data_IF_862432116608
#
_entry.id   IF_862432116608
#
_cell.length_a   1.000
_cell.length_b   1.000
_cell.length_c   1.000
_cell.angle_alpha   90.00
_cell.angle_beta   90.00
_cell.angle_gamma   90.00
#
_symmetry.space_group_name_H-M   'P 1'
#
loop_
_entity.id
_entity.type
_entity.pdbx_description
1 polymer ?
#
# COMPACT_ATOMS: atom_id res chain seq x y z
N UNK A 1 -54.58 -2.46 20.66
CA UNK A 1 -54.18 -2.88 19.81
C UNK A 1 -53.22 -1.89 18.84
N UNK A 2 -54.36 -1.11 17.98
CA UNK A 2 -53.45 0.09 17.04
C UNK A 2 -52.33 1.51 17.78
N UNK A 3 -52.32 0.96 19.34
CA UNK A 3 -50.95 2.11 19.80
C UNK A 3 -50.00 1.16 19.83
N UNK A 4 -49.98 -0.14 19.64
CA UNK A 4 -48.53 -0.86 20.58
C UNK A 4 -48.01 -1.24 19.02
N UNK A 5 -48.89 -1.59 17.80
CA UNK A 5 -47.81 -1.54 16.41
C UNK A 5 -47.55 -0.58 15.80
N UNK A 6 -48.29 0.69 16.31
CA UNK A 6 -47.72 2.16 16.21
C UNK A 6 -45.90 2.87 16.10
N UNK A 7 -45.95 2.27 17.57
CA UNK A 7 -44.96 2.52 18.84
C UNK A 7 -43.75 1.27 18.14
N UNK A 8 -44.06 0.43 18.30
CA UNK A 8 -42.98 -0.80 17.16
C UNK A 8 -42.77 -0.43 15.44
N UNK A 9 -43.50 0.21 14.99
CA UNK A 9 -42.72 0.29 13.99
C UNK A 9 -42.06 1.69 13.43
N UNK A 10 -42.37 2.88 14.49
CA UNK A 10 -41.38 3.83 14.64
C UNK A 10 -40.30 3.28 15.17
N UNK A 11 -39.63 2.49 16.53
CA UNK A 11 -38.80 1.90 17.04
C UNK A 11 -38.31 0.97 15.99
N UNK A 12 -38.46 0.31 15.39
CA UNK A 12 -37.98 -0.38 14.15
C UNK A 12 -37.80 0.69 12.90
N UNK A 13 -38.13 1.58 13.08
CA UNK A 13 -37.79 2.74 12.05
C UNK A 13 -36.80 3.50 11.91
N UNK A 14 -36.49 3.80 12.98
CA UNK A 14 -35.12 4.63 14.35
C UNK A 14 -34.04 3.78 14.28
N UNK A 15 -34.65 2.26 14.70
CA UNK A 15 -33.31 1.32 14.55
C UNK A 15 -32.48 1.26 13.12
N UNK A 16 -33.36 0.94 12.32
CA UNK A 16 -32.89 1.16 11.07
C UNK A 16 -32.48 2.25 10.42
N UNK A 17 -33.37 3.34 10.61
CA UNK A 17 -32.67 4.56 10.14
C UNK A 17 -31.27 4.93 10.78
N UNK A 18 -30.96 4.33 12.23
CA UNK A 18 -29.83 4.58 13.05
C UNK A 18 -28.71 3.27 12.40
N UNK A 19 -29.32 2.36 11.76
CA UNK A 19 -28.42 1.25 11.25
C UNK A 19 -27.80 1.76 10.05
N UNK A 20 -28.98 2.87 9.15
CA UNK A 20 -28.52 2.65 8.32
C UNK A 20 -27.54 4.62 8.39
N UNK A 21 -27.58 5.22 9.35
CA UNK A 21 -26.71 6.30 9.78
C UNK A 21 -25.23 5.41 10.49
N UNK A 22 -25.42 4.67 10.97
CA UNK A 22 -24.25 3.84 11.94
C UNK A 22 -23.33 3.21 10.22
N UNK A 23 -23.70 2.42 9.53
CA UNK A 23 -23.64 2.01 8.02
C UNK A 23 -23.44 3.54 7.25
N UNK A 24 -23.33 4.61 7.43
CA UNK A 24 -23.34 5.74 6.88
C UNK A 24 -23.04 5.57 5.20
N UNK A 25 -23.95 6.33 4.38
CA UNK A 25 -23.33 6.62 3.23
C UNK A 25 -21.84 6.64 3.14
N UNK A 26 -20.88 6.02 2.97
CA UNK A 26 -19.87 6.10 2.58
C UNK A 26 -19.61 6.05 1.15
N UNK A 27 -19.42 7.11 0.38
CA UNK A 27 -19.70 6.98 -0.72
C UNK A 27 -18.45 6.00 -1.18
N UNK A 28 -19.10 4.59 -2.10
CA UNK A 28 -17.44 3.80 -2.15
C UNK A 28 -16.70 4.41 -3.05
N UNK A 29 -15.48 3.77 -2.29
CA UNK A 29 -13.90 4.21 -2.85
C UNK A 29 -13.93 4.14 -4.21
N UNK A 30 -14.02 4.62 -5.80
CA UNK A 30 -13.57 4.14 -6.76
C UNK A 30 -12.42 4.19 -7.24
N UNK A 31 -12.08 2.84 -7.65
CA UNK A 31 -10.65 2.47 -7.97
C UNK A 31 -10.26 2.47 -9.61
N UNK A 32 -9.52 2.92 -10.13
CA UNK A 32 -9.68 3.14 -11.49
C UNK A 32 -8.43 1.57 -11.54
N UNK A 33 -8.42 1.00 -12.53
CA UNK A 33 -7.49 -0.33 -13.36
C UNK A 33 -7.20 0.26 -14.46
N UNK A 34 -5.93 -0.09 -14.59
CA UNK A 34 -5.84 0.04 -16.54
C UNK A 34 -5.70 -1.39 -16.95
N UNK A 35 -6.01 -1.63 -17.99
CA UNK A 35 -6.32 -3.10 -18.76
C UNK A 35 -5.02 -3.50 -19.20
N UNK A 36 -4.23 -2.67 -19.49
CA UNK A 36 -2.77 -3.05 -20.69
C UNK A 36 -1.65 -2.96 -20.00
N UNK A 37 -0.42 -4.16 -20.19
CA UNK A 37 0.94 -4.19 -20.08
C UNK A 37 0.73 -5.58 -19.04
N UNK A 38 -0.14 -6.42 -19.16
CA UNK A 38 -0.36 -7.70 -18.41
C UNK A 38 0.38 -8.82 -19.36
N UNK A 39 1.10 -9.46 -18.49
CA UNK A 39 2.15 -10.78 -19.67
C UNK A 39 1.45 -12.03 -19.69
N UNK A 40 -0.20 -11.80 -19.50
CA UNK A 40 -0.68 -12.88 -19.26
C UNK A 40 -2.64 -12.96 -20.20
N UNK A 41 -2.16 -11.00 -20.38
CA UNK A 41 -3.24 -10.87 -21.18
C UNK A 41 -4.11 -10.29 -20.31
N UNK A 42 -5.06 -9.02 -21.08
CA UNK A 42 -6.54 -8.77 -20.58
C UNK A 42 -7.37 -9.31 -19.83
N UNK A 43 -7.75 -10.39 -19.91
CA UNK A 43 -8.44 -11.24 -19.23
C UNK A 43 -7.71 -11.89 -17.20
N UNK A 44 -6.67 -11.65 -17.47
CA UNK A 44 -6.04 -11.77 -15.87
C UNK A 44 -6.67 -10.39 -15.12
N UNK A 45 -6.31 -9.43 -15.98
CA UNK A 45 -6.81 -8.12 -15.00
C UNK A 45 -8.15 -8.00 -14.34
N UNK A 46 -9.06 -8.36 -15.82
CA UNK A 46 -10.15 -8.42 -15.48
C UNK A 46 -11.10 -9.41 -14.61
N UNK A 47 -10.48 -10.43 -14.55
CA UNK A 47 -10.51 -12.15 -13.50
C UNK A 47 -10.31 -11.13 -12.01
N UNK A 48 -9.22 -10.53 -12.06
CA UNK A 48 -8.33 -9.89 -10.74
C UNK A 48 -9.57 -8.98 -9.96
N UNK A 49 -10.26 -7.49 -11.34
CA UNK A 49 -11.29 -6.82 -10.74
C UNK A 49 -12.38 -7.87 -10.59
N UNK A 50 -13.17 -8.16 -11.26
CA UNK A 50 -14.49 -9.41 -10.72
C UNK A 50 -13.40 -9.69 -9.22
N UNK A 51 -13.12 -10.31 -8.72
CA UNK A 51 -12.39 -10.78 -7.64
C UNK A 51 -13.00 -9.83 -6.63
N UNK A 52 -11.88 -9.04 -6.69
CA UNK A 52 -11.98 -7.79 -5.91
C UNK A 52 -13.62 -6.54 -5.35
N UNK A 53 -14.03 -6.76 -6.71
CA UNK A 53 -15.66 -6.12 -7.14
C UNK A 53 -16.60 -7.13 -6.16
N UNK A 54 -16.30 -8.30 -6.37
CA UNK A 54 -17.03 -9.57 -5.14
C UNK A 54 -16.88 -9.28 -3.78
N UNK A 55 -15.50 -9.34 -3.36
CA UNK A 55 -15.12 -9.50 -2.25
C UNK A 55 -15.01 -8.51 -1.49
N UNK A 56 -14.94 -6.65 -1.79
CA UNK A 56 -15.11 -5.30 -1.67
C UNK A 56 -16.16 -4.37 -1.48
N UNK A 57 -16.52 -3.48 -1.04
CA UNK A 57 -17.24 -2.28 -1.50
C UNK A 57 -16.50 -1.26 -2.09
N UNK A 58 -16.35 -1.86 -3.56
CA UNK A 58 -15.50 -0.79 -4.21
C UNK A 58 -16.39 -0.47 -5.28
N UNK A 59 -16.02 0.65 -5.82
CA UNK A 59 -16.06 0.74 -7.18
C UNK A 59 -14.96 1.14 -8.27
N UNK A 60 -15.49 0.78 -9.54
CA UNK A 60 -14.40 0.41 -10.42
C UNK A 60 -14.60 0.76 -11.62
N UNK A 61 -13.55 1.70 -12.46
CA UNK A 61 -12.95 2.11 -13.34
C UNK A 61 -12.03 1.88 -14.07
N UNK A 62 -12.40 0.79 -14.95
CA UNK A 62 -11.45 0.25 -16.14
C UNK A 62 -10.89 1.39 -17.06
N UNK A 63 -9.51 1.48 -17.38
CA UNK A 63 -9.58 2.13 -18.30
C UNK A 63 -8.17 1.14 -19.33
N UNK A 64 -8.52 1.20 -20.14
CA UNK A 64 -8.49 0.59 -21.67
C UNK A 64 -9.13 0.14 -22.64
N UNK A 65 -8.83 -0.63 -23.63
CA UNK A 65 -10.05 -0.58 -24.77
C UNK A 65 -11.20 -1.65 -24.45
N UNK A 66 -12.09 -0.63 -24.83
CA UNK A 66 -13.67 -1.26 -25.29
C UNK A 66 -13.72 -2.37 -24.80
N UNK A 67 -14.57 -2.90 -23.80
CA UNK A 67 -14.61 -4.63 -23.63
C UNK A 67 -16.33 -4.84 -23.47
N UNK A 68 -17.05 -5.29 -23.97
CA UNK A 68 -18.12 -6.16 -24.66
C UNK A 68 -19.04 -6.88 -23.18
N UNK A 69 -20.16 -6.44 -22.86
CA UNK A 69 -20.84 -7.25 -21.68
C UNK A 69 -20.17 -7.05 -20.66
N UNK A 70 -19.30 -5.70 -20.45
CA UNK A 70 -18.51 -5.88 -18.85
C UNK A 70 -19.57 -5.04 -18.16
N UNK A 71 -19.45 -5.56 -16.80
CA UNK A 71 -20.20 -4.43 -16.25
C UNK A 71 -19.23 -3.34 -15.35
N UNK A 72 -18.78 -3.31 -15.79
CA UNK A 72 -17.74 -1.81 -14.86
C UNK A 72 -17.83 -0.79 -15.85
N UNK A 73 -17.85 0.37 -15.07
CA UNK A 73 -17.34 1.79 -16.22
C UNK A 73 -16.36 1.13 -17.25
N UNK A 74 -16.20 1.92 -18.73
CA UNK A 74 -14.66 1.58 -19.24
C UNK A 74 -14.50 3.61 -19.52
N UNK A 75 -13.36 3.90 -19.06
CA UNK A 75 -12.17 4.86 -19.41
C UNK A 75 -11.68 4.15 -21.14
N UNK A 76 -12.07 4.59 -22.06
CA UNK A 76 -11.66 4.37 -23.41
C UNK A 76 -9.93 4.67 -23.34
N UNK A 77 -9.28 3.48 -23.87
CA UNK A 77 -7.45 4.14 -23.87
C UNK A 77 -7.17 2.97 -24.99
N UNK A 78 -6.29 3.42 -26.12
CA UNK A 78 -5.67 2.49 -27.32
C UNK A 78 -4.41 1.91 -26.81
N UNK A 79 -3.33 2.75 -25.44
CA UNK A 79 -1.85 2.48 -25.42
C UNK A 79 -1.95 2.29 -23.98
N UNK A 80 -0.66 2.14 -23.67
CA UNK A 80 -0.26 2.03 -22.19
C UNK A 80 -0.39 3.55 -21.80
N UNK A 81 0.12 4.19 -22.55
CA UNK A 81 0.51 5.35 -22.48
C UNK A 81 -0.59 6.90 -22.20
N UNK A 82 -1.72 6.47 -22.97
CA UNK A 82 -2.81 7.17 -22.73
C UNK A 82 -3.85 6.69 -21.71
N UNK A 83 -3.47 5.31 -21.38
CA UNK A 83 -4.56 5.18 -20.01
C UNK A 83 -3.77 5.66 -18.87
N UNK A 84 -2.10 5.46 -18.84
CA UNK A 84 -1.84 6.07 -18.10
C UNK A 84 -2.11 8.07 -17.40
N UNK A 85 -2.46 8.44 -18.89
CA UNK A 85 -2.79 10.28 -19.11
C UNK A 85 -4.13 10.20 -18.50
N UNK A 86 -5.21 9.20 -18.84
CA UNK A 86 -6.57 8.90 -18.66
C UNK A 86 -6.11 8.72 -17.21
N UNK A 87 -6.02 7.94 -16.53
CA UNK A 87 -5.47 7.56 -15.15
C UNK A 87 -5.00 8.81 -14.24
N UNK A 88 -4.28 9.51 -14.82
CA UNK A 88 -3.44 10.85 -14.01
C UNK A 88 -4.84 12.01 -14.29
N UNK A 89 -5.67 11.92 -15.07
CA UNK A 89 -6.28 12.97 -15.45
C UNK A 89 -7.98 12.23 -14.02
N UNK A 90 -8.05 11.12 -14.36
CA UNK A 90 -9.12 10.95 -13.11
C UNK A 90 -8.80 10.85 -12.11
N UNK A 91 -7.62 11.01 -11.46
CA UNK A 91 -7.02 11.49 -10.04
C UNK A 91 -7.05 12.86 -9.97
N UNK A 92 -6.19 13.48 -10.90
CA UNK A 92 -6.24 14.89 -10.87
C UNK A 92 -8.08 15.52 -10.54
N UNK A 93 -8.67 15.12 -11.22
CA UNK A 93 -10.31 15.51 -11.15
C UNK A 93 -11.11 14.53 -10.18
N UNK A 94 -10.38 14.04 -9.18
CA UNK A 94 -11.06 13.33 -8.47
C UNK A 94 -12.11 12.48 -8.89
N UNK A 95 -11.96 12.24 -9.64
CA UNK A 95 -13.18 11.15 -10.76
C UNK A 95 -12.73 9.48 -9.84
N UNK A 96 -11.62 9.19 -9.72
CA UNK A 96 -11.17 8.25 -8.71
C UNK A 96 -10.79 8.23 -7.66
N UNK A 97 -10.63 7.75 -6.46
CA UNK A 97 -9.76 8.11 -5.43
C UNK A 97 -8.36 7.50 -5.50
N UNK A 98 -8.21 6.47 -6.18
CA UNK A 98 -7.08 5.76 -6.50
C UNK A 98 -6.85 4.88 -8.16
N UNK A 99 -5.59 4.28 -7.83
CA UNK A 99 -5.60 3.71 -9.37
C UNK A 99 -4.64 2.54 -9.02
N UNK A 100 -5.07 0.83 -10.06
CA UNK A 100 -3.94 0.24 -9.80
C UNK A 100 -3.17 0.10 -11.29
N UNK A 101 -2.22 -0.36 -11.54
CA UNK A 101 -1.34 -0.28 -12.83
C UNK A 101 -0.32 -1.51 -12.47
N UNK A 102 -0.09 -1.97 -13.68
CA UNK A 102 1.04 -3.21 -13.89
C UNK A 102 2.40 -2.30 -14.09
N UNK A 103 2.15 -1.17 -14.73
CA UNK A 103 3.51 -0.52 -14.71
C UNK A 103 3.35 1.10 -14.65
N UNK A 104 4.16 1.84 -14.12
CA UNK A 104 4.19 3.33 -14.14
C UNK A 104 5.74 4.27 -13.70
N UNK A 105 5.96 4.79 -14.76
CA UNK A 105 7.23 6.08 -14.44
C UNK A 105 7.11 6.40 -13.32
N UNK A 106 7.01 6.25 -12.49
CA UNK A 106 7.09 7.50 -11.08
C UNK A 106 7.86 8.90 -11.18
N UNK A 107 7.99 9.82 -10.52
CA UNK A 107 8.79 10.73 -10.80
C UNK A 107 10.21 10.60 -10.07
N UNK A 108 11.44 11.07 -10.08
CA UNK A 108 12.36 10.96 -9.41
C UNK A 108 12.07 11.68 -7.90
N UNK A 109 12.36 11.04 -6.70
CA UNK A 109 12.03 10.81 -5.68
C UNK A 109 10.93 10.35 -4.69
N UNK A 110 10.31 9.51 -5.92
CA UNK A 110 9.05 8.78 -5.53
C UNK A 110 9.65 7.06 -5.09
N UNK A 111 9.18 6.89 -4.03
CA UNK A 111 9.66 5.18 -4.05
C UNK A 111 7.84 4.23 -3.50
N UNK A 112 7.80 3.05 -3.73
CA UNK A 112 6.88 2.18 -3.85
C UNK A 112 6.93 1.65 -2.31
N UNK A 113 5.67 1.31 -1.16
CA UNK A 113 5.58 0.54 -0.34
C UNK A 113 4.39 -0.68 -0.37
N UNK A 114 5.59 -1.95 -0.87
CA UNK A 114 4.71 -3.28 -1.01
C UNK A 114 4.22 -4.27 0.36
N UNK A 115 3.32 -4.63 -0.39
CA UNK A 115 2.34 -5.44 0.84
C UNK A 115 2.50 -7.04 0.34
N UNK A 116 3.09 -7.73 1.07
CA UNK A 116 3.24 -9.09 1.01
C UNK A 116 2.83 -9.99 2.72
N UNK A 117 2.51 -11.46 1.74
CA UNK A 117 2.42 -12.18 3.58
C UNK A 117 3.65 -13.03 3.59
N UNK A 118 3.73 -13.03 4.56
CA UNK A 118 5.15 -13.68 5.34
C UNK A 118 4.84 -14.99 5.15
N UNK A 119 5.90 -16.23 4.41
CA UNK A 119 5.28 -17.45 4.41
C UNK A 119 5.41 -18.43 5.07
N UNK A 120 5.92 -17.77 6.58
CA UNK A 120 5.83 -19.18 7.77
C UNK A 120 4.62 -19.23 8.75
N UNK A 121 3.84 -17.65 8.50
CA UNK A 121 3.26 -17.20 9.64
C UNK A 121 1.51 -17.26 8.66
N UNK A 122 1.62 -16.54 7.56
CA UNK A 122 0.50 -15.54 7.04
C UNK A 122 0.65 -14.66 7.51
N UNK A 123 1.45 -13.86 7.87
CA UNK A 123 1.09 -12.23 8.68
C UNK A 123 1.60 -11.69 7.40
N UNK A 124 0.94 -10.31 7.46
CA UNK A 124 1.20 -9.44 6.34
C UNK A 124 1.99 -8.41 6.86
N UNK A 125 2.89 -8.52 5.93
CA UNK A 125 4.30 -7.23 6.12
C UNK A 125 4.29 -6.16 4.83
N UNK A 126 5.08 -4.67 5.61
CA UNK A 126 5.09 -3.66 4.34
C UNK A 126 6.08 -3.29 4.19
N UNK A 127 6.63 -3.59 2.65
CA UNK A 127 8.21 -3.36 2.45
C UNK A 127 8.34 -2.14 1.75
N UNK A 128 9.23 -1.74 2.70
CA UNK A 128 9.83 0.10 2.40
C UNK A 128 11.33 0.21 2.18
N UNK A 129 11.60 -0.08 0.71
CA UNK A 129 10.85 0.62 -0.51
C UNK A 129 11.21 -1.33 -1.37
N UNK A 130 9.76 -1.26 -2.55
CA UNK A 130 9.85 -2.00 -3.48
C UNK A 130 10.32 -1.64 -4.98
N UNK A 131 10.36 -0.57 -4.42
CA UNK A 131 10.75 0.23 -6.49
C UNK A 131 11.47 1.43 -5.99
N UNK A 132 11.73 1.98 -7.13
CA UNK A 132 12.40 3.46 -6.83
C UNK A 132 13.03 4.14 -6.10
N UNK A 133 13.22 5.34 -5.72
CA UNK A 133 14.20 6.09 -5.06
C UNK A 133 14.10 7.14 -4.27
N UNK A 134 14.00 7.50 -3.05
CA UNK A 134 13.67 8.60 -2.36
C UNK A 134 14.78 9.85 -2.28
N UNK A 135 15.64 9.30 -2.51
CA UNK A 135 17.05 10.32 -2.33
C UNK A 135 18.29 9.75 -3.39
N UNK A 136 19.19 10.50 -3.45
CA UNK A 136 20.46 10.12 -3.89
C UNK A 136 21.19 9.50 -2.85
N UNK A 137 21.21 9.31 -1.76
CA UNK A 137 22.13 8.72 -0.71
C UNK A 137 21.37 7.72 -0.75
N UNK A 138 21.69 6.25 -0.42
CA UNK A 138 20.92 4.77 0.05
C UNK A 138 20.60 5.20 1.76
N UNK A 139 21.18 5.49 2.61
CA UNK A 139 20.95 6.00 4.13
C UNK A 139 19.38 6.58 4.04
N UNK A 140 20.04 7.78 3.85
CA UNK A 140 18.42 8.67 3.76
C UNK A 140 17.25 8.62 2.92
N UNK A 141 17.48 7.44 1.79
CA UNK A 141 16.83 7.15 1.05
C UNK A 141 15.60 6.20 2.00
N UNK A 142 16.71 4.84 2.95
CA UNK A 142 15.95 4.06 3.76
C UNK A 142 15.62 4.66 5.05
N UNK A 143 15.80 6.00 5.47
CA UNK A 143 15.10 6.66 6.69
C UNK A 143 14.14 7.28 6.10
N UNK A 144 14.12 7.86 5.06
CA UNK A 144 12.56 8.33 4.54
C UNK A 144 11.63 7.26 4.47
N UNK A 145 12.41 6.20 3.90
CA UNK A 145 11.42 4.91 3.76
C UNK A 145 10.87 4.01 4.83
N UNK A 146 11.49 4.37 6.12
CA UNK A 146 10.75 4.24 7.31
C UNK A 146 9.86 4.78 7.12
N UNK A 147 9.48 6.78 7.77
CA UNK A 147 8.53 7.18 7.73
C UNK A 147 7.43 6.77 6.79
N UNK A 148 7.56 6.24 5.33
CA UNK A 148 6.31 5.68 4.00
C UNK A 148 5.67 4.71 4.75
N UNK A 149 6.87 3.88 5.05
CA UNK A 149 6.11 2.59 5.37
C UNK A 149 5.66 2.38 7.09
N UNK A 150 5.48 3.38 8.04
CA UNK A 150 5.12 3.23 9.28
C UNK A 150 3.36 4.66 8.72
N UNK A 151 3.39 5.02 7.40
CA UNK A 151 2.00 5.88 7.13
C UNK A 151 1.22 4.93 6.56
N UNK A 152 1.57 4.10 5.58
CA UNK A 152 1.02 2.88 4.96
C UNK A 152 0.79 1.99 6.00
N UNK A 153 1.31 1.91 6.91
CA UNK A 153 0.71 0.80 7.74
C UNK A 153 -0.23 0.83 8.61
N UNK A 154 0.12 1.99 8.95
CA UNK A 154 -1.08 2.86 10.08
C UNK A 154 -2.59 3.16 8.73
N UNK A 155 -2.31 3.40 7.64
CA UNK A 155 -3.37 4.02 6.60
C UNK A 155 -4.23 2.37 6.32
N UNK A 156 -3.87 1.09 6.78
CA UNK A 156 -4.20 0.01 6.28
C UNK A 156 -4.64 -0.85 8.19
N UNK A 157 -4.58 0.15 9.33
CA UNK A 157 -5.03 -0.32 10.38
C UNK A 157 -4.33 -0.73 11.70
N UNK A 158 -2.60 -0.40 10.98
CA UNK A 158 -1.64 -1.04 12.45
C UNK A 158 -1.47 0.49 13.10
N UNK A 159 -2.17 0.72 14.72
CA UNK A 159 -1.89 1.63 15.16
C UNK A 159 -0.65 1.85 15.12
N UNK A 160 0.49 1.09 15.83
CA UNK A 160 1.80 1.60 16.21
C UNK A 160 2.49 0.14 15.38
N UNK A 161 2.82 0.31 14.07
CA UNK A 161 3.51 -0.86 13.74
C UNK A 161 4.80 -1.10 14.19
N UNK A 162 5.63 -2.42 14.31
CA UNK A 162 6.99 -2.25 14.54
C UNK A 162 7.34 -2.43 13.31
N UNK A 163 8.65 -1.47 13.14
CA UNK A 163 9.78 -0.99 12.31
C UNK A 163 10.94 -2.18 12.49
N UNK A 164 11.61 -3.04 11.58
CA UNK A 164 12.62 -3.01 11.61
C UNK A 164 13.42 -2.76 10.37
N UNK A 165 14.49 -2.65 9.90
CA UNK A 165 15.78 -2.40 9.39
C UNK A 165 16.35 -4.03 9.15
N UNK A 166 16.52 -4.22 7.78
CA UNK A 166 16.86 -5.47 7.24
C UNK A 166 18.45 -5.41 6.90
N UNK A 167 19.12 -6.61 7.31
CA UNK A 167 20.78 -6.19 7.62
C UNK A 167 21.37 -6.01 5.69
N UNK A 168 21.20 -4.70 5.48
CA UNK A 168 22.02 -4.20 4.09
C UNK A 168 22.99 -3.51 4.67
N UNK A 169 23.78 -3.21 3.52
CA UNK A 169 24.90 -2.03 3.81
C UNK A 169 24.20 -0.60 4.34
N UNK A 170 24.50 -0.13 4.89
CA UNK A 170 24.02 1.54 5.70
C UNK A 170 23.20 0.97 6.95
N UNK A 171 22.31 -0.56 6.91
CA UNK A 171 21.24 -0.48 8.47
C UNK A 171 21.61 -0.50 9.41
N UNK A 172 22.70 -0.07 9.82
CA UNK A 172 23.41 -0.21 11.07
C UNK A 172 23.11 2.03 11.66
N UNK A 173 23.19 2.74 10.44
CA UNK A 173 23.30 3.96 10.28
C UNK A 173 21.98 4.25 10.40
N UNK A 174 21.39 3.67 9.59
CA UNK A 174 19.98 4.24 9.98
C UNK A 174 19.31 3.65 11.09
N UNK A 175 19.07 2.70 11.86
CA UNK A 175 19.12 2.09 13.52
C UNK A 175 19.44 3.47 13.85
N UNK A 176 20.75 3.41 13.94
CA UNK A 176 20.83 4.71 14.93
C UNK A 176 20.26 5.68 14.39
N UNK A 177 19.79 6.46 13.42
CA UNK A 177 19.34 7.62 12.93
C UNK A 177 17.62 7.21 13.45
N UNK A 178 17.12 6.25 13.39
CA UNK A 178 15.97 5.94 13.78
C UNK A 178 15.74 6.03 15.59
N UNK A 179 16.95 5.51 16.09
CA UNK A 179 17.12 5.43 17.68
C UNK A 179 16.76 7.26 17.92
N UNK A 180 17.62 8.05 17.23
CA UNK A 180 17.94 9.25 17.78
C UNK A 180 16.37 10.53 17.31
N UNK A 181 15.45 9.77 16.72
CA UNK A 181 13.98 10.27 16.33
C UNK A 181 13.43 10.03 17.28
N UNK A 182 13.42 8.63 17.80
CA UNK A 182 12.85 8.15 18.88
C UNK A 182 13.14 9.13 20.22
N UNK A 183 14.27 9.33 20.32
CA UNK A 183 15.19 9.90 21.45
C UNK A 183 14.70 11.59 21.38
N UNK A 184 13.98 12.25 20.49
CA UNK A 184 13.76 13.35 19.97
C UNK A 184 12.25 13.76 20.44
N UNK A 185 11.53 12.55 20.72
CA UNK A 185 9.89 12.15 20.42
C UNK A 185 9.25 11.89 20.09
N UNK A 186 10.05 11.48 18.45
CA UNK A 186 9.19 10.86 17.42
C UNK A 186 8.70 9.04 17.69
N UNK A 187 7.28 8.77 18.43
CA UNK A 187 6.87 7.79 19.09
C UNK A 187 5.65 6.57 18.08
N UNK A 188 5.59 7.48 16.87
CA UNK A 188 4.32 6.50 15.97
C UNK A 188 4.81 4.91 15.63
N UNK A 189 5.56 4.24 15.85
CA UNK A 189 6.10 3.18 16.13
C UNK A 189 6.93 2.62 16.92
N UNK A 190 7.15 1.41 16.84
CA UNK A 190 7.93 0.51 18.06
C UNK A 190 9.16 -0.22 16.92
N UNK A 191 10.60 -0.14 17.42
CA UNK A 191 11.62 -1.10 16.55
C UNK A 191 11.21 -2.32 16.83
N UNK A 192 11.78 -3.41 16.13
CA UNK A 192 11.29 -4.73 15.87
C UNK A 192 13.05 -5.61 16.42
N UNK A 193 12.85 -6.61 17.00
CA UNK A 193 14.13 -7.07 17.77
C UNK A 193 14.10 -8.21 16.63
N UNK A 194 15.10 -8.73 16.12
CA UNK A 194 15.64 -10.14 15.42
C UNK A 194 15.40 -11.07 16.27
N UNK A 195 14.77 -12.00 16.27
CA UNK A 195 14.53 -13.34 16.59
C UNK A 195 16.14 -14.17 16.57
N UNK A 196 17.32 -13.83 16.54
CA UNK A 196 18.23 -13.96 16.41
C UNK A 196 19.24 -13.25 17.83
N UNK A 197 19.55 -14.13 18.83
CA UNK A 197 19.88 -13.03 20.42
C UNK A 197 21.16 -12.05 20.40
N UNK A 198 21.95 -12.59 18.54
CA UNK A 198 23.27 -11.92 18.82
C UNK A 198 23.14 -10.59 17.51
N UNK A 199 21.89 -10.29 17.30
CA UNK A 199 21.39 -9.36 16.25
C UNK A 199 20.40 -7.95 16.62
N UNK A 200 20.35 -7.73 18.15
CA UNK A 200 19.96 -6.39 18.66
C UNK A 200 18.47 -6.49 17.48
N UNK A 201 18.36 -5.17 17.43
CA UNK A 201 17.16 -4.90 16.30
C UNK A 201 17.59 -4.55 14.82
N UNK A 202 18.63 -5.21 13.57
CA UNK A 202 18.48 -5.47 12.48
C UNK A 202 18.27 -6.78 11.95
N UNK A 203 17.21 -6.70 11.23
CA UNK A 203 16.36 -7.90 10.85
C UNK A 203 16.88 -8.86 9.90
N UNK A 204 16.63 -9.97 9.93
CA UNK A 204 17.58 -11.19 9.12
C UNK A 204 17.06 -11.98 8.43
N UNK A 205 16.94 -12.67 7.29
CA UNK A 205 16.07 -13.47 6.78
C UNK A 205 15.10 -14.03 7.12
N UNK A 206 15.52 -15.03 8.22
CA UNK A 206 14.60 -15.59 8.75
C UNK A 206 13.26 -14.96 9.52
N UNK A 207 13.78 -13.84 9.84
CA UNK A 207 12.72 -12.50 10.65
C UNK A 207 11.70 -12.29 8.78
N UNK A 208 11.84 -12.08 8.17
CA UNK A 208 10.74 -11.91 7.14
C UNK A 208 10.21 -13.08 6.91
N UNK A 209 11.18 -14.19 6.54
CA UNK A 209 10.01 -15.59 6.73
C UNK A 209 8.99 -15.77 7.82
N UNK A 210 9.49 -15.44 9.24
CA UNK A 210 8.71 -15.25 10.34
C UNK A 210 7.81 -14.32 10.58
N UNK A 211 7.68 -13.02 9.80
CA UNK A 211 7.24 -12.01 9.81
C UNK A 211 7.49 -10.87 11.16
N UNK A 212 8.54 -10.87 11.75
CA UNK A 212 8.77 -10.64 12.83
C UNK A 212 8.62 -8.65 13.19
N UNK A 213 8.77 -8.00 12.31
CA UNK A 213 8.17 -6.70 11.86
C UNK A 213 6.69 -6.38 10.88
N UNK A 214 6.04 -5.24 11.35
CA UNK A 214 5.13 -5.26 10.64
C UNK A 214 5.57 -4.49 9.04
N UNK A 215 6.63 -3.49 9.37
CA UNK A 215 7.62 -2.84 8.15
C UNK A 215 8.66 -3.13 7.82
N UNK A 216 9.22 -3.99 7.14
CA UNK A 216 10.58 -3.78 6.91
C UNK A 216 11.24 -2.81 5.90
N UNK A 217 12.03 -2.50 6.68
CA UNK A 217 12.67 -1.30 5.20
C UNK A 217 14.01 -1.84 4.92
N UNK A 218 14.38 -1.61 3.71
CA UNK A 218 15.20 -2.07 2.94
C UNK A 218 15.36 -0.95 1.82
N UNK A 219 16.82 -1.16 1.06
CA UNK A 219 17.04 -0.54 -0.47
C UNK A 219 16.19 -1.32 -1.32
N UNK A 220 16.16 -0.41 -2.36
CA UNK A 220 14.82 -0.77 -3.19
C UNK A 220 15.62 -1.93 -4.02
N UNK A 221 16.18 -2.21 -4.54
CA UNK A 221 16.87 -3.04 -5.15
C UNK A 221 16.27 -4.84 -4.27
N UNK A 222 17.11 -5.16 -3.02
CA UNK A 222 16.87 -6.14 -2.06
C UNK A 222 15.41 -5.85 -1.88
N UNK A 223 14.81 -4.90 -1.81
CA UNK A 223 13.06 -4.99 -1.67
C UNK A 223 12.47 -5.70 -2.75
N UNK A 224 12.34 -5.35 -4.14
CA UNK A 224 12.20 -5.33 -5.29
C UNK A 224 12.01 -6.86 -5.60
N UNK A 225 13.57 -7.38 -4.92
CA UNK A 225 14.02 -9.01 -5.24
C UNK A 225 12.82 -9.57 -4.26
N UNK A 226 12.95 -9.35 -2.77
CA UNK A 226 11.52 -10.01 -1.96
C UNK A 226 10.84 -10.08 -2.14
N UNK A 227 9.83 -8.72 -3.04
CA UNK A 227 8.42 -8.46 -3.30
C UNK A 227 8.17 -9.73 -4.18
N UNK A 228 9.36 -10.19 -5.12
CA UNK A 228 8.94 -10.91 -6.79
C UNK A 228 9.20 -12.75 -5.59
N UNK A 229 10.01 -12.61 -4.80
CA UNK A 229 9.89 -14.32 -4.07
C UNK A 229 9.41 -14.20 -3.44
N UNK A 230 8.83 -13.29 -2.43
CA UNK A 230 7.05 -13.54 -1.65
C UNK A 230 5.98 -13.89 -2.58
N UNK A 231 5.40 -13.21 -3.59
CA UNK A 231 4.76 -13.07 -4.41
C UNK A 231 4.75 -14.13 -5.68
N UNK A 232 5.44 -14.76 -5.89
CA UNK A 232 5.87 -16.10 -6.56
C UNK A 232 6.02 -17.50 -5.58
N UNK A 233 6.05 -17.39 -4.90
CA UNK A 233 6.72 -18.51 -3.65
C UNK A 233 5.49 -20.23 -3.81
N UNK A 234 4.64 -19.79 -4.26
CA UNK A 234 3.78 -20.89 -4.44
C UNK A 234 3.38 -21.04 -5.67
N UNK A 235 4.21 -20.79 -7.37
CA UNK A 235 3.92 -20.60 -8.37
C UNK A 235 5.40 -21.17 -8.80
N UNK A 236 6.12 -21.70 -7.98
CA UNK A 236 7.91 -22.08 -8.51
C UNK A 236 8.38 -20.75 -8.80
N UNK A 237 8.37 -19.27 -9.14
CA UNK A 237 9.06 -18.46 -9.43
C UNK A 237 8.33 -18.24 -10.90
N UNK A 238 6.98 -18.91 -11.27
CA UNK A 238 6.64 -18.82 -12.29
C UNK A 238 5.61 -17.22 -12.74
N UNK A 239 5.11 -16.99 -11.77
CA UNK A 239 4.12 -15.60 -11.89
C UNK A 239 3.57 -15.12 -10.38
N UNK A 240 3.49 -14.29 -10.21
CA UNK A 240 2.80 -13.71 -8.51
C UNK A 240 1.91 -14.21 -8.26
N UNK A 241 1.70 -15.04 -7.41
CA UNK A 241 0.22 -15.08 -7.40
C UNK A 241 -0.51 -14.76 -5.51
N UNK A 242 0.79 -14.52 -4.88
CA UNK A 242 0.13 -14.55 -3.47
C UNK A 242 0.86 -12.43 -2.79
N UNK A 243 0.32 -11.80 -2.27
CA UNK A 243 0.43 -10.80 -1.97
C UNK A 243 -0.64 -9.64 -2.57
N UNK A 244 -0.07 -8.10 -2.32
CA UNK A 244 -1.23 -7.10 -2.24
C UNK A 244 -0.54 -5.90 -3.97
N UNK A 245 0.37 -6.22 -4.10
CA UNK A 245 1.34 -6.19 -4.98
C UNK A 245 2.65 -5.12 -4.50
N UNK A 246 2.86 -4.22 -5.53
CA UNK A 246 4.10 -3.58 -5.03
C UNK A 246 4.14 -1.76 -4.28
N UNK A 247 2.72 -1.92 -3.99
CA UNK A 247 1.94 -1.27 -3.77
C UNK A 247 2.10 0.41 -3.66
N UNK A 248 1.49 1.38 -3.04
CA UNK A 248 1.43 2.91 -3.13
C UNK A 248 2.74 3.63 -3.74
N UNK A 249 2.96 4.33 -4.44
CA UNK A 249 3.93 5.59 -4.93
C UNK A 249 4.07 6.83 -3.84
N UNK A 250 4.98 6.75 -2.69
CA UNK A 250 5.46 7.80 -1.82
C UNK A 250 6.33 8.59 -1.87
N UNK A 251 5.64 9.67 -1.26
CA UNK A 251 6.86 11.05 -1.15
C UNK A 251 6.17 12.20 -0.65
N UNK A 252 6.69 12.78 0.44
CA UNK A 252 6.51 13.59 0.98
C UNK A 252 5.65 14.80 0.08
N UNK A 253 6.01 14.96 -0.67
CA UNK A 253 5.88 15.86 -1.72
C UNK A 253 5.09 15.25 -3.47
N UNK A 254 4.51 13.82 -3.03
CA UNK A 254 3.88 13.18 -3.78
C UNK A 254 2.69 12.72 -3.17
N UNK A 255 1.12 13.18 -3.89
CA UNK A 255 -0.37 12.50 -3.54
C UNK A 255 -1.11 12.06 -4.23
N UNK A 256 -0.39 11.55 -5.88
CA UNK A 256 -0.94 10.59 -6.61
C UNK A 256 -1.09 9.63 -6.18
N UNK A 257 -2.50 8.41 -5.72
CA UNK A 257 -2.49 7.33 -5.17
C UNK A 257 -2.28 6.28 -6.16
N UNK A 258 -1.70 6.17 -7.09
CA UNK A 258 -1.10 5.11 -7.27
C UNK A 258 -0.95 3.93 -7.60
N UNK A 259 -0.90 2.45 -7.47
CA UNK A 259 -0.34 1.48 -6.74
C UNK A 259 0.07 0.38 -8.12
N UNK A 260 1.52 0.28 -7.96
CA UNK A 260 1.89 -0.84 -8.87
C UNK A 260 1.49 -1.95 -8.60
N UNK A 261 1.43 -3.01 -9.40
CA UNK A 261 1.38 -4.51 -9.78
C UNK A 261 2.47 -5.02 -10.43
N UNK A 262 2.95 -6.22 -10.59
CA UNK A 262 3.42 -6.41 -11.60
C UNK A 262 3.23 -7.19 -13.11
N UNK A 263 3.46 -6.91 -14.19
CA UNK A 263 2.94 -7.44 -15.30
C UNK A 263 2.85 -8.91 -15.25
N UNK A 264 3.26 -9.71 -14.29
CA UNK A 264 3.75 -11.44 -14.26
C UNK A 264 2.28 -11.49 -12.67
N UNK A 265 1.45 -10.47 -12.53
CA UNK A 265 0.72 -10.49 -11.55
C UNK A 265 -0.40 -11.05 -11.90
N UNK A 266 -0.89 -12.36 -11.31
CA UNK A 266 -2.43 -13.34 -11.15
C UNK A 266 -3.23 -12.18 -10.89
N UNK A 267 -4.88 -13.05 -11.33
CA UNK A 267 -5.95 -12.48 -11.11
C UNK A 267 -5.95 -12.00 -8.91
N UNK A 268 -5.24 -13.04 -8.40
CA UNK A 268 -5.56 -12.64 -6.83
C UNK A 268 -4.68 -11.35 -6.52
N UNK A 269 -3.30 -11.41 -6.79
CA UNK A 269 -2.40 -10.41 -6.71
C UNK A 269 -2.67 -8.58 -6.81
N UNK A 270 -3.78 -8.82 -8.32
CA UNK A 270 -4.41 -7.62 -8.92
C UNK A 270 -5.42 -7.07 -7.88
N UNK A 271 -6.14 -8.63 -7.45
CA UNK A 271 -7.60 -8.18 -6.43
C UNK A 271 -7.05 -7.85 -5.24
N UNK A 272 -5.67 -8.28 -4.85
CA UNK A 272 -4.92 -7.84 -3.54
C UNK A 272 -4.37 -6.35 -3.79
N UNK A 273 -3.96 -5.94 -4.56
CA UNK A 273 -4.09 -4.72 -4.93
C UNK A 273 -4.83 -3.33 -4.89
N UNK A 274 -6.02 -4.00 -5.24
CA UNK A 274 -7.74 -3.07 -5.40
C UNK A 274 -7.65 -3.09 -4.33
N UNK A 275 -7.61 -4.12 -3.19
CA UNK A 275 -8.22 -4.21 -1.42
C UNK A 275 -6.99 -3.06 -1.02
N UNK A 276 -5.66 -3.51 -0.88
CA UNK A 276 -4.61 -2.50 -0.64
C UNK A 276 -4.47 -0.98 -0.83
N UNK A 277 -5.23 -0.97 -2.44
CA UNK A 277 -5.57 0.57 -2.86
C UNK A 277 -7.14 1.00 -2.09
N UNK A 278 -8.14 0.13 -1.67
CA UNK A 278 -9.24 0.90 -1.16
C UNK A 278 -9.20 0.85 0.88
N UNK A 279 -8.29 0.11 1.29
CA UNK A 279 -7.99 0.36 2.70
C UNK A 279 -7.31 1.49 2.67
N UNK A 280 -5.88 1.82 2.39
CA UNK A 280 -4.88 2.81 2.42
C UNK A 280 -5.83 3.92 2.20
N UNK A 281 -6.93 4.40 1.05
CA UNK A 281 -7.41 5.57 0.92
C UNK A 281 -8.47 5.70 2.21
N UNK A 282 -9.36 4.90 2.41
CA UNK A 282 -10.56 4.79 3.40
C UNK A 282 -9.81 5.11 4.92
N UNK A 283 -8.36 4.22 4.88
CA UNK A 283 -7.57 4.49 5.99
C UNK A 283 -6.62 6.09 6.19
N UNK A 284 -6.74 6.77 4.89
CA UNK A 284 -6.13 8.28 4.97
C UNK A 284 -4.96 8.39 4.76
N UNK A 285 -4.38 7.28 3.77
CA UNK A 285 -3.14 7.28 3.69
C UNK A 285 -2.19 9.02 3.68
N UNK A 286 -2.50 9.47 2.26
CA UNK A 286 -1.80 10.95 2.37
C UNK A 286 -2.26 12.26 3.83
N UNK A 287 -3.28 11.58 4.00
CA UNK A 287 -3.34 12.83 5.27
C UNK A 287 -2.20 12.46 6.34
N UNK A 288 -2.18 11.08 6.43
CA UNK A 288 -1.47 10.46 7.78
C UNK A 288 -0.31 10.96 7.47
N UNK A 289 0.22 10.58 5.86
CA UNK A 289 1.81 10.88 5.23
C UNK A 289 1.89 12.63 6.06
N UNK A 290 1.09 13.16 6.01
CA UNK A 290 1.47 14.92 5.86
C UNK A 290 1.61 15.18 7.79
N UNK A 291 0.69 14.60 8.26
CA UNK A 291 0.58 14.41 9.77
C UNK A 291 2.12 14.03 10.06
N UNK A 292 2.44 12.77 9.57
CA UNK A 292 3.11 11.97 10.21
C UNK A 292 4.46 12.99 10.18
N UNK A 293 4.92 13.59 8.56
CA UNK A 293 5.23 14.60 8.03
C UNK A 293 5.99 15.64 9.15
N UNK A 294 4.88 16.18 9.19
CA UNK A 294 4.72 17.68 10.23
C UNK A 294 5.62 17.08 11.94
N UNK A 295 4.95 15.90 12.34
CA UNK A 295 5.50 15.71 13.78
C UNK A 295 7.41 15.38 13.58
N UNK A 296 7.46 14.70 12.60
CA UNK A 296 8.92 14.09 12.11
C UNK A 296 9.84 15.20 12.24
N UNK A 297 9.28 16.44 11.76
CA UNK A 297 10.30 17.66 11.01
C UNK A 297 10.52 18.23 12.52
N UNK A 298 9.50 18.12 13.58
CA UNK A 298 9.85 18.55 14.95
C UNK A 298 10.68 18.17 15.49
N UNK A 299 10.90 16.93 15.36
CA UNK A 299 12.10 15.51 15.72
C UNK A 299 13.58 15.77 15.44
N UNK A 300 13.33 16.99 14.61
CA UNK A 300 15.03 17.60 13.74
C UNK A 300 15.18 16.14 13.03
N UNK A 301 14.53 15.64 12.19
CA UNK A 301 14.48 14.54 11.35
C UNK A 301 15.21 15.24 9.88
N UNK A 302 15.01 16.88 9.50
CA UNK A 302 15.85 16.78 8.30
C UNK A 302 17.45 16.97 8.69
N UNK A 303 18.03 17.28 10.34
CA UNK A 303 19.58 17.81 10.78
C UNK A 303 20.22 15.78 10.90
N UNK A 304 19.07 15.31 11.11
CA UNK A 304 19.84 13.49 11.33
C UNK A 304 19.19 12.98 9.90
N UNK A 305 19.11 13.59 8.81
CA UNK A 305 18.48 12.73 7.54
C UNK A 305 20.09 13.34 7.47
N UNK A 306 20.64 14.77 7.11
CA UNK A 306 21.60 15.29 6.12
C UNK A 306 22.84 14.61 7.25
N UNK A 307 22.71 13.93 8.62
CA UNK A 307 24.01 13.23 9.12
C UNK A 307 24.41 11.89 8.40
N UNK A 308 23.25 11.58 7.75
CA UNK A 308 23.45 9.95 6.97
C UNK A 308 24.39 10.52 5.69
N UNK A 309 25.40 10.08 5.45
CA UNK A 309 27.00 10.12 4.48
C UNK A 309 26.70 8.86 3.31
#
# INVERSE_FOLDING_TARGET
MEKSFKISFEENFEELANALQIRGFHEKIKIGVTLLGSDYGLETILEGTKLAFREGDVEIVLIGPHIGNCPFEVAPADSEEEAHRIMETLLETNYIQAAVTLHYNFPLGVTTVGRVISPATGKEIFIATTSGTSDCNRNQTMLKNVIYGICTAKSCGVETPVVGILNVDGSVEVENALEKLRGNGYTAFTIGDSRRTDMGHILQGNDLILGSADVVVTDSLTGNILMKMFSSFNSGGNYETVGYGYGPGMSFNYSKPIFLVSRSSSPRVIAGAIKYATQAITGKLYQILQEEYTKVLTCNFNRILLSLK
#
